data_IF_100018407931
#
_entry.id   IF_100018407931
#
_cell.length_a   1.000
_cell.length_b   1.000
_cell.length_c   1.000
_cell.angle_alpha   90.00
_cell.angle_beta   90.00
_cell.angle_gamma   90.00
#
_symmetry.space_group_name_H-M   'P 1'
#
loop_
_entity.id
_entity.type
_entity.pdbx_description
1 polymer ?
#
# COMPACT_ATOMS: atom_id res chain seq x y z
N UNK A 1 -1.71 8.79 0.23
CA UNK A 1 -2.14 9.39 1.27
C UNK A 1 -2.04 11.14 1.58
N UNK A 2 -1.15 11.70 1.48
CA UNK A 2 -1.17 13.13 1.34
C UNK A 2 -2.80 13.44 0.83
N UNK A 3 -2.49 12.94 -0.18
CA UNK A 3 -3.96 13.36 -1.88
C UNK A 3 -5.52 12.64 -0.97
N UNK A 4 -5.03 11.76 -0.04
CA UNK A 4 -5.84 11.55 0.63
C UNK A 4 -6.56 12.23 1.65
N UNK A 5 -6.00 12.94 2.33
CA UNK A 5 -6.28 13.76 3.28
C UNK A 5 -6.22 15.40 3.18
N UNK A 6 -6.07 15.31 1.92
CA UNK A 6 -5.98 16.85 0.99
C UNK A 6 -7.82 17.43 0.92
N UNK A 7 -7.72 18.26 0.33
CA UNK A 7 -8.91 18.68 0.13
C UNK A 7 -9.12 18.53 -1.74
N UNK A 8 -8.78 17.74 -1.86
CA UNK A 8 -8.18 17.11 -3.66
C UNK A 8 -10.13 16.37 -3.69
N UNK A 9 -10.95 16.74 -4.71
CA UNK A 9 -12.29 16.13 -5.06
C UNK A 9 -11.79 15.03 -4.84
N UNK A 10 -13.18 14.33 -4.42
CA UNK A 10 -13.12 12.73 -4.59
C UNK A 10 -13.91 12.26 -5.75
N UNK A 11 -14.19 13.11 -6.65
CA UNK A 11 -15.28 12.76 -7.89
C UNK A 11 -14.40 14.07 -8.36
N UNK A 12 -14.63 13.93 -10.14
CA UNK A 12 -14.75 15.17 -10.70
C UNK A 12 -13.57 15.39 -11.45
N UNK A 13 -12.07 14.76 -11.67
CA UNK A 13 -10.84 14.52 -12.41
C UNK A 13 -9.93 14.54 -11.23
N UNK A 14 -8.35 14.34 -11.78
CA UNK A 14 -7.31 14.29 -11.72
C UNK A 14 -7.01 15.38 -10.81
N UNK A 15 -6.97 16.39 -11.34
CA UNK A 15 -6.55 18.15 -11.26
C UNK A 15 -5.24 18.23 -12.02
N UNK A 16 -5.09 19.60 -12.02
CA UNK A 16 -3.90 19.88 -13.05
C UNK A 16 -2.09 19.44 -12.46
N UNK A 17 -1.23 19.40 -12.57
CA UNK A 17 0.02 18.74 -11.72
C UNK A 17 0.43 20.08 -10.70
N UNK A 18 0.39 21.11 -11.00
CA UNK A 18 -0.24 22.21 -9.87
C UNK A 18 -0.95 22.25 -8.80
N UNK A 19 -2.16 22.08 -9.30
CA UNK A 19 -3.39 21.57 -7.92
C UNK A 19 -2.97 20.35 -7.37
N UNK A 20 -2.57 19.16 -8.06
CA UNK A 20 -2.04 18.00 -7.57
C UNK A 20 -0.98 18.26 -6.49
N UNK A 21 0.13 19.08 -6.62
CA UNK A 21 1.41 19.35 -5.89
C UNK A 21 0.85 20.24 -4.33
N UNK A 22 0.11 20.95 -4.91
CA UNK A 22 -0.91 21.40 -3.63
C UNK A 22 -1.84 20.88 -2.53
N UNK A 23 -2.25 20.14 -3.29
CA UNK A 23 -2.83 18.80 -2.29
C UNK A 23 -2.33 18.01 -2.17
N UNK A 24 -0.94 17.83 -2.43
CA UNK A 24 0.17 16.77 -1.69
C UNK A 24 0.68 17.69 -0.52
N UNK A 25 1.16 19.02 -0.65
CA UNK A 25 1.48 20.07 0.35
C UNK A 25 1.05 20.08 1.34
N UNK A 26 -0.79 20.59 1.28
CA UNK A 26 -1.90 20.40 2.14
C UNK A 26 -1.76 19.42 2.47
N UNK A 27 -2.24 18.02 2.32
CA UNK A 27 -2.61 16.98 3.21
C UNK A 27 -1.03 16.51 4.23
N UNK A 28 -0.08 16.66 3.31
CA UNK A 28 1.32 16.30 4.42
C UNK A 28 1.08 17.07 5.10
N UNK A 29 1.36 18.76 5.70
CA UNK A 29 0.76 19.87 6.82
C UNK A 29 0.19 19.23 7.76
N UNK A 30 -1.05 18.73 6.59
CA UNK A 30 -2.59 18.61 7.76
C UNK A 30 -2.11 16.60 8.73
N UNK A 31 -1.61 15.62 8.42
CA UNK A 31 -1.21 14.61 8.47
C UNK A 31 0.09 14.44 9.39
N UNK A 32 0.80 15.57 9.11
CA UNK A 32 2.57 15.36 9.18
C UNK A 32 3.27 14.20 9.06
N UNK A 33 4.53 14.40 8.31
CA UNK A 33 5.19 13.48 7.74
C UNK A 33 4.92 11.95 8.62
N UNK A 34 5.29 11.82 9.91
CA UNK A 34 5.35 10.51 10.99
C UNK A 34 4.01 9.59 10.40
N UNK A 35 2.86 10.28 10.42
CA UNK A 35 1.65 9.59 10.43
C UNK A 35 1.18 9.49 8.07
N UNK A 36 2.30 10.54 7.71
CA UNK A 36 1.63 10.33 6.16
C UNK A 36 2.85 8.95 5.97
N UNK A 37 3.65 8.36 6.15
CA UNK A 37 4.59 7.54 6.37
C UNK A 37 3.73 6.29 6.85
N UNK A 38 3.65 5.73 8.45
CA UNK A 38 2.66 5.14 8.83
C UNK A 38 1.44 4.74 8.03
N UNK A 39 0.85 5.79 7.50
CA UNK A 39 -0.79 5.04 6.76
C UNK A 39 0.21 4.80 5.12
N UNK A 40 0.64 4.79 4.39
CA UNK A 40 1.71 4.79 3.35
C UNK A 40 1.95 3.50 3.35
N UNK A 41 2.66 3.34 4.63
CA UNK A 41 3.72 1.68 4.62
C UNK A 41 2.54 0.63 4.58
N UNK A 42 1.57 1.13 5.67
CA UNK A 42 0.29 0.22 5.95
C UNK A 42 -0.85 0.08 4.33
N UNK A 43 -1.35 1.07 4.21
CA UNK A 43 -1.89 0.94 2.77
C UNK A 43 -1.21 -0.16 2.18
N UNK A 44 0.17 0.11 1.47
CA UNK A 44 1.29 -0.61 0.61
C UNK A 44 1.13 -1.93 0.89
N UNK A 45 1.41 -2.18 2.22
CA UNK A 45 1.78 -3.51 2.40
C UNK A 45 0.32 -4.48 2.63
N UNK A 46 -1.06 -3.53 2.68
CA UNK A 46 -2.53 -3.84 2.36
C UNK A 46 -2.26 -4.45 1.03
N UNK A 47 -2.03 -3.83 0.21
CA UNK A 47 -2.16 -3.71 -1.61
C UNK A 47 -1.22 -4.81 -1.72
N UNK A 48 -0.20 -5.10 -1.43
CA UNK A 48 0.64 -6.27 -1.70
C UNK A 48 0.03 -7.57 -1.02
N UNK A 49 -0.32 -7.54 0.26
CA UNK A 49 -1.04 -8.91 0.36
C UNK A 49 -2.61 -9.12 -0.48
N UNK A 50 -3.48 -8.29 -0.63
CA UNK A 50 -4.55 -7.78 -1.32
C UNK A 50 -4.22 -8.86 -2.91
N UNK A 51 -2.57 -8.01 -3.83
CA UNK A 51 -2.34 -8.63 -5.14
C UNK A 51 -2.05 -10.46 -4.98
N UNK A 52 -1.92 -10.76 -3.55
CA UNK A 52 -1.31 -12.83 -3.49
C UNK A 52 -2.54 -13.03 -2.85
N UNK A 53 -3.51 -12.78 -2.84
CA UNK A 53 -4.82 -13.23 -1.96
C UNK A 53 -4.73 -13.73 -0.19
N UNK A 54 -3.63 -13.06 -0.06
CA UNK A 54 -3.28 -12.94 1.83
C UNK A 54 -4.02 -12.27 2.51
N UNK A 55 -4.67 -11.55 2.33
CA UNK A 55 -5.75 -10.47 3.08
C UNK A 55 -6.17 -11.08 3.98
N UNK A 56 -6.35 -11.23 5.40
CA UNK A 56 -7.11 -11.55 6.63
C UNK A 56 -8.19 -10.66 6.70
N UNK A 57 -8.98 -11.13 7.81
CA UNK A 57 -10.37 -10.45 7.74
C UNK A 57 -9.74 -9.25 8.85
N UNK A 58 -9.00 -9.40 9.37
CA UNK A 58 -7.95 -8.59 10.87
C UNK A 58 -7.78 -7.27 9.88
N UNK A 59 -6.89 -7.69 8.98
CA UNK A 59 -6.06 -6.74 7.97
C UNK A 59 -7.09 -5.91 7.22
N UNK A 60 -7.92 -6.95 6.47
CA UNK A 60 -9.08 -5.67 6.34
C UNK A 60 -10.02 -4.94 7.35
N UNK A 61 -10.45 -5.36 8.08
CA UNK A 61 -11.34 -4.67 9.19
C UNK A 61 -10.35 -3.70 9.19
N UNK A 62 -9.20 -3.33 9.57
CA UNK A 62 -8.06 -2.30 9.85
C UNK A 62 -8.05 -1.49 8.43
N UNK A 63 -7.99 -1.81 7.52
CA UNK A 63 -7.77 -1.35 6.35
C UNK A 63 -8.89 -0.37 6.30
N UNK A 64 -10.33 -0.55 6.11
CA UNK A 64 -11.67 0.07 6.29
C UNK A 64 -11.79 1.23 7.44
N UNK A 65 -10.66 0.64 8.42
CA UNK A 65 -11.51 1.73 9.75
C UNK A 65 -10.03 3.15 9.82
N UNK A 66 -9.41 2.49 9.02
CA UNK A 66 -7.88 3.73 8.43
C UNK A 66 -8.88 4.60 7.31
N UNK A 67 -9.07 3.89 6.62
CA UNK A 67 -9.85 4.56 5.04
C UNK A 67 -11.24 4.50 5.08
N UNK A 68 -11.92 4.38 5.50
CA UNK A 68 -13.36 4.89 5.35
C UNK A 68 -14.27 5.04 4.21
N UNK A 69 -13.17 5.82 3.05
CA UNK A 69 -13.97 6.20 2.05
C UNK A 69 -13.27 5.51 0.87
N UNK A 70 -13.16 4.40 0.22
CA UNK A 70 -13.13 4.05 -0.47
C UNK A 70 -12.92 5.04 -1.89
N UNK A 71 -13.72 5.68 -2.23
CA UNK A 71 -13.35 6.38 -3.67
C UNK A 71 -12.72 7.36 -3.40
N UNK A 72 -12.80 7.80 -1.70
CA UNK A 72 -11.52 8.75 -1.97
C UNK A 72 -10.46 8.29 -2.20
N UNK A 73 -9.87 6.99 -1.38
CA UNK A 73 -8.92 6.32 -1.31
C UNK A 73 -8.22 6.16 -3.25
N UNK A 74 -8.96 5.47 -3.97
CA UNK A 74 -8.82 5.36 -5.40
C UNK A 74 -8.74 6.63 -5.80
N UNK A 75 -9.34 7.54 -5.92
CA UNK A 75 -8.81 8.79 -6.26
C UNK A 75 -7.39 9.29 -6.23
N UNK A 76 -7.16 8.57 -4.72
CA UNK A 76 -5.59 9.57 -4.27
C UNK A 76 -4.61 8.66 -5.11
N UNK A 77 -4.68 7.32 -5.24
CA UNK A 77 -3.88 6.12 -5.35
C UNK A 77 -3.85 6.68 -7.15
N UNK A 78 -4.92 7.14 -7.72
CA UNK A 78 -4.71 7.49 -9.52
C UNK A 78 -4.35 8.67 -9.77
N UNK A 79 -4.38 9.31 -8.83
CA UNK A 79 -3.57 10.71 -8.84
C UNK A 79 -2.09 10.89 -8.08
N UNK A 80 -1.88 10.26 -7.28
CA UNK A 80 -0.32 9.72 -6.88
C UNK A 80 0.42 9.44 -8.31
N UNK A 81 -0.29 8.00 -8.70
CA UNK A 81 0.59 6.98 -9.80
C UNK A 81 0.54 8.05 -11.28
N UNK A 82 -0.59 8.86 -11.49
CA UNK A 82 -0.21 9.75 -12.57
C UNK A 82 0.59 11.08 -12.14
N UNK A 83 0.68 11.13 -10.84
CA UNK A 83 2.06 12.87 -10.40
C UNK A 83 3.74 11.75 -10.75
N UNK A 84 3.99 10.66 -10.03
CA UNK A 84 4.78 10.17 -10.26
C UNK A 84 5.18 9.64 -11.81
N UNK A 85 4.33 9.36 -12.42
CA UNK A 85 4.13 9.10 -14.10
C UNK A 85 4.86 10.42 -15.19
N UNK A 86 4.25 11.79 -14.14
CA UNK A 86 4.36 13.00 -14.93
C UNK A 86 5.88 13.70 -14.15
N UNK A 87 5.73 13.94 -13.09
CA UNK A 87 7.27 14.16 -12.34
C UNK A 87 8.59 13.40 -12.51
N UNK A 88 7.89 11.86 -12.06
CA UNK A 88 9.03 11.15 -11.76
C UNK A 88 8.96 10.92 -10.40
N UNK A 89 10.06 10.07 -10.20
CA UNK A 89 10.29 9.70 -8.43
C UNK A 89 12.20 9.65 -8.62
N UNK A 90 12.52 10.55 -7.74
CA UNK A 90 13.91 10.10 -7.34
C UNK A 90 14.32 8.70 -6.77
N UNK A 91 15.68 8.51 -6.45
CA UNK A 91 16.06 7.28 -6.18
C UNK A 91 15.45 7.13 -4.70
N UNK A 92 16.08 8.36 -4.05
CA UNK A 92 15.89 8.40 -2.58
C UNK A 92 14.22 8.37 -2.50
N UNK A 93 13.40 8.59 -2.92
CA UNK A 93 11.90 8.54 -3.23
C UNK A 93 11.79 6.87 -3.45
N UNK A 94 12.28 6.19 -4.80
CA UNK A 94 11.68 5.15 -4.85
C UNK A 94 12.40 4.31 -3.72
N UNK A 95 13.35 4.23 -2.98
CA UNK A 95 13.78 3.38 -2.16
C UNK A 95 12.85 3.60 -0.51
N UNK A 96 12.19 4.82 -0.53
CA UNK A 96 11.32 5.27 0.80
C UNK A 96 10.03 4.42 0.06
N UNK A 97 9.58 4.63 -0.73
CA UNK A 97 8.59 4.51 -1.65
C UNK A 97 8.42 2.66 -1.87
N UNK A 98 9.60 2.01 -1.88
CA UNK A 98 9.64 0.39 -1.44
C UNK A 98 9.63 0.09 -0.23
N UNK A 99 8.89 0.83 1.07
CA UNK A 99 8.98 0.18 2.51
C UNK A 99 7.09 -0.19 2.58
N UNK A 100 7.13 -1.19 2.92
CA UNK A 100 5.57 -1.73 3.03
C UNK A 100 5.77 -2.08 4.90
N UNK A 101 5.04 -1.83 5.16
CA UNK A 101 4.47 -2.74 6.56
C UNK A 101 2.78 -3.16 6.99
N UNK A 102 2.77 -3.98 7.31
CA UNK A 102 0.89 -4.22 8.34
C UNK A 102 0.85 -5.14 9.18
N UNK A 103 0.12 -4.16 10.01
CA UNK A 103 -0.01 -4.45 11.63
C UNK A 103 -1.02 -5.58 11.13
N UNK A 104 -0.90 -7.07 12.15
CA UNK A 104 -1.37 -7.86 11.72
C UNK A 104 -0.65 -9.41 10.82
N UNK A 105 0.13 -8.42 10.04
CA UNK A 105 0.32 -9.45 8.83
C UNK A 105 0.32 -10.96 9.28
N UNK A 106 0.27 -11.53 8.20
CA UNK A 106 -0.69 -12.98 8.58
C UNK A 106 0.87 -13.95 8.83
N UNK A 107 2.23 -13.28 8.39
CA UNK A 107 3.69 -14.42 8.72
C UNK A 107 4.18 -13.80 10.12
N UNK A 108 3.25 -13.23 10.70
CA UNK A 108 3.91 -12.56 11.81
C UNK A 108 5.03 -11.68 12.03
N UNK A 109 5.56 -11.61 10.92
CA UNK A 109 7.25 -10.59 10.87
C UNK A 109 7.87 -12.03 10.62
N UNK A 110 7.78 -12.93 10.43
CA UNK A 110 8.87 -14.39 9.96
C UNK A 110 9.38 -14.37 8.27
N UNK A 111 8.38 -13.19 7.46
CA UNK A 111 9.03 -13.56 6.50
C UNK A 111 8.03 -14.80 5.93
N UNK A 112 7.84 -15.67 6.09
CA UNK A 112 6.71 -16.74 5.27
C UNK A 112 5.36 -16.90 5.99
N UNK A 113 4.62 -17.65 5.03
CA UNK A 113 2.92 -17.84 5.48
C UNK A 113 2.92 -19.30 5.21
N UNK A 114 2.25 -20.04 5.99
CA UNK A 114 2.10 -21.44 5.88
C UNK A 114 0.54 -21.29 5.53
N UNK A 115 0.68 -21.51 4.27
CA UNK A 115 -0.95 -22.12 3.41
C UNK A 115 -1.13 -23.36 4.08
N UNK A 116 -1.87 -23.73 5.22
CA UNK A 116 -2.56 -24.96 5.39
C UNK A 116 -3.70 -25.49 4.73
N UNK A 117 -3.46 -26.90 3.85
CA UNK A 117 -5.13 -27.85 3.44
C UNK A 117 -5.19 -28.62 4.31
N UNK A 118 -6.48 -29.60 4.55
CA UNK A 118 -7.13 -30.38 5.03
C UNK A 118 -6.11 -31.51 4.21
N UNK A 119 -5.68 -31.71 3.12
CA UNK A 119 -4.59 -32.83 2.78
C UNK A 119 -3.49 -31.98 3.19
N UNK A 120 -2.60 -32.40 4.17
CA UNK A 120 -0.81 -31.72 4.56
C UNK A 120 0.33 -32.26 3.54
N UNK A 121 -0.54 -32.90 2.60
CA UNK A 121 0.91 -32.88 1.64
C UNK A 121 0.70 -32.13 0.72
N UNK A 122 -0.83 -31.65 0.33
CA UNK A 122 -0.77 -29.96 -0.24
C UNK A 122 -0.46 -28.69 0.41
N UNK A 123 -0.16 -28.52 1.62
CA UNK A 123 -0.13 -27.43 2.84
C UNK A 123 1.47 -26.75 1.76
N UNK A 124 1.63 -25.84 1.55
CA UNK A 124 2.79 -24.87 1.78
C UNK A 124 3.19 -24.05 1.92
N UNK A 125 4.54 -23.05 1.76
CA UNK A 125 4.67 -22.24 2.70
C UNK A 125 5.05 -21.24 1.27
N UNK A 126 4.44 -19.91 1.94
CA UNK A 126 5.17 -18.42 0.31
C UNK A 126 5.61 -17.29 1.09
N UNK A 127 5.90 -16.90 0.20
CA UNK A 127 6.98 -15.61 1.25
C UNK A 127 6.17 -14.30 1.08
N UNK A 128 5.99 -14.07 2.45
CA UNK A 128 5.42 -12.58 2.71
C UNK A 128 5.91 -11.30 1.57
N UNK A 129 4.80 -11.27 0.87
CA UNK A 129 5.23 -9.50 -0.27
C UNK A 129 5.55 -8.55 0.42
N UNK A 130 5.15 -8.30 1.93
CA UNK A 130 5.71 -7.35 2.31
C UNK A 130 6.60 -7.67 3.37
N UNK A 131 7.40 -8.78 4.19
CA UNK A 131 8.54 -9.21 5.13
C UNK A 131 9.46 -9.53 4.24
N UNK A 132 9.32 -10.40 3.22
CA UNK A 132 10.21 -10.91 2.20
C UNK A 132 10.12 -10.27 0.58
N UNK A 133 10.29 -9.37 0.64
CA UNK A 133 9.52 -8.96 -1.06
C UNK A 133 10.47 -9.40 -1.86
N UNK A 134 11.83 -9.54 -1.58
CA UNK A 134 12.68 -10.13 -2.29
C UNK A 134 12.42 -11.54 -3.16
N UNK A 135 12.18 -12.04 -2.15
CA UNK A 135 11.66 -13.74 -2.12
C UNK A 135 10.14 -13.91 -3.20
N UNK A 136 9.77 -12.67 -2.54
CA UNK A 136 8.62 -13.45 -3.06
C UNK A 136 8.31 -12.91 -4.66
N UNK A 137 9.15 -11.58 -4.71
CA UNK A 137 9.38 -11.25 -6.60
C UNK A 137 10.28 -12.40 -7.44
N UNK A 138 11.17 -12.98 -6.69
CA UNK A 138 11.54 -13.38 -7.24
C UNK A 138 11.03 -15.08 -7.45
N UNK A 139 10.18 -15.54 -6.83
CA UNK A 139 9.05 -16.93 -6.65
C UNK A 139 8.04 -16.47 -8.17
N UNK A 140 7.59 -15.00 -8.25
CA UNK A 140 6.66 -15.12 -9.13
C UNK A 140 7.37 -14.74 -10.45
N UNK A 141 8.96 -14.45 -10.59
CA UNK A 141 9.08 -14.38 -12.31
C UNK A 141 9.76 -15.70 -12.21
N UNK A 142 10.22 -16.62 -11.54
CA UNK A 142 10.16 -18.31 -11.90
C UNK A 142 9.25 -19.40 -12.64
N UNK A 143 7.96 -18.77 -12.18
CA UNK A 143 6.95 -19.58 -13.07
C UNK A 143 6.24 -18.79 -14.31
#
# INVERSE_FOLDING_TARGET
MALYASDMPAQGGIGTPGQVRAWIAQGAVRLGGAELRRRAEFHHGFFLLELDGLVTAAVLARHEQCFPDVSRLEAADEAAALSVRVDGMSEAGRARNAAAQVKGCPCGGTGTIAVDDFDPDLSYAVYCPVHAPAASLHFRAGH
#
